data_IF_329377710340
#
_entry.id   IF_329377710340
#
_cell.length_a   1.000
_cell.length_b   1.000
_cell.length_c   1.000
_cell.angle_alpha   90.00
_cell.angle_beta   90.00
_cell.angle_gamma   90.00
#
_symmetry.space_group_name_H-M   'P 1'
#
loop_
_entity.id
_entity.type
_entity.pdbx_description
1 polymer ?
#
# COMPACT_ATOMS: atom_id res chain seq x y z
N UNK A 1 -6.46 35.31 -46.25
CA UNK A 1 -4.99 36.38 -45.68
C UNK A 1 -4.98 37.89 -46.58
N UNK A 2 -4.77 38.62 -45.72
CA UNK A 2 -5.04 40.16 -45.93
C UNK A 2 -3.79 40.71 -46.66
N UNK A 3 -3.67 40.75 -47.90
CA UNK A 3 -2.28 41.06 -48.46
C UNK A 3 -1.91 42.38 -48.19
N UNK A 4 -2.78 43.38 -47.97
CA UNK A 4 -2.08 44.88 -47.63
C UNK A 4 -2.35 45.08 -45.98
N UNK A 5 -2.32 44.33 -45.07
CA UNK A 5 -2.06 44.33 -43.91
C UNK A 5 0.26 44.89 -43.32
N UNK A 6 0.21 45.86 -43.27
CA UNK A 6 1.82 45.73 -42.69
C UNK A 6 1.94 45.07 -41.28
N UNK A 7 3.21 44.84 -41.03
CA UNK A 7 3.60 44.23 -39.85
C UNK A 7 3.02 45.30 -38.53
N UNK A 8 3.29 46.41 -39.07
CA UNK A 8 2.91 47.46 -37.97
C UNK A 8 1.61 47.36 -37.08
N UNK A 9 0.75 47.49 -38.56
CA UNK A 9 -0.96 46.92 -38.35
C UNK A 9 -0.84 45.63 -37.35
N UNK A 10 -0.36 44.34 -37.61
CA UNK A 10 -0.64 43.29 -37.32
C UNK A 10 0.07 43.34 -35.94
N UNK A 11 1.34 44.43 -35.87
CA UNK A 11 1.67 43.98 -33.95
C UNK A 11 0.39 44.87 -33.74
N UNK A 12 -0.21 45.54 -33.99
CA UNK A 12 -0.97 46.34 -33.04
C UNK A 12 -2.12 45.93 -33.50
N UNK A 13 -2.87 44.83 -33.84
CA UNK A 13 -4.35 43.94 -33.46
C UNK A 13 -3.64 42.67 -32.83
N UNK A 14 -2.50 42.24 -33.04
CA UNK A 14 -1.78 41.42 -31.82
C UNK A 14 -2.10 41.71 -30.73
N UNK A 15 -1.38 43.32 -30.25
CA UNK A 15 -1.83 43.50 -28.87
C UNK A 15 -2.92 43.81 -28.37
N UNK A 16 -4.14 43.71 -29.23
CA UNK A 16 -5.48 43.31 -28.35
C UNK A 16 -6.01 41.93 -27.85
N UNK A 17 -5.43 41.17 -28.66
CA UNK A 17 -5.26 39.77 -27.70
C UNK A 17 -5.00 39.38 -25.94
N UNK A 18 -6.05 39.00 -25.51
CA UNK A 18 -6.09 37.93 -24.39
C UNK A 18 -5.52 37.02 -24.54
N UNK A 19 -4.33 36.68 -24.18
CA UNK A 19 -4.00 35.31 -24.18
C UNK A 19 -4.13 34.74 -23.36
N UNK A 20 -4.56 34.97 -21.85
CA UNK A 20 -5.31 34.65 -21.33
C UNK A 20 -6.65 33.63 -21.17
N UNK A 21 -7.30 34.20 -22.25
CA UNK A 21 -8.84 33.70 -22.21
C UNK A 21 -9.14 33.12 -23.49
N UNK A 22 -7.57 32.61 -24.09
CA UNK A 22 -7.47 31.75 -25.26
C UNK A 22 -7.57 30.78 -24.75
N UNK A 23 -8.28 29.37 -25.80
CA UNK A 23 -8.54 28.13 -25.51
C UNK A 23 -7.37 27.38 -25.82
N UNK A 24 -7.17 25.80 -25.59
CA UNK A 24 -5.86 25.49 -25.66
C UNK A 24 -5.48 25.39 -26.83
N UNK A 25 -6.59 24.93 -27.91
CA UNK A 25 -6.25 24.90 -28.69
C UNK A 25 -6.09 26.10 -30.10
N UNK A 26 -6.57 27.13 -29.60
CA UNK A 26 -6.16 28.65 -30.03
C UNK A 26 -4.55 29.00 -29.02
N UNK A 27 -4.24 28.22 -28.41
CA UNK A 27 -3.13 28.74 -27.85
C UNK A 27 -1.78 27.95 -28.64
N UNK A 28 -2.19 26.50 -29.21
CA UNK A 28 -1.58 25.60 -30.11
C UNK A 28 -1.36 26.08 -31.33
N UNK A 29 -2.71 26.73 -31.92
CA UNK A 29 -2.76 27.06 -33.00
C UNK A 29 -2.00 28.65 -33.29
N UNK A 30 -1.90 29.78 -32.53
CA UNK A 30 -1.09 30.51 -32.33
C UNK A 30 0.71 30.37 -32.23
N UNK A 31 0.62 29.54 -31.59
CA UNK A 31 2.38 28.71 -31.15
C UNK A 31 2.91 28.49 -32.26
N UNK A 32 2.14 28.24 -33.30
CA UNK A 32 2.39 27.34 -34.65
C UNK A 32 2.75 28.56 -35.86
N UNK A 33 2.01 29.65 -35.62
CA UNK A 33 1.68 30.76 -36.50
C UNK A 33 2.91 31.78 -36.46
N UNK A 34 3.65 30.97 -37.89
CA UNK A 34 4.87 32.04 -37.67
C UNK A 34 4.59 33.34 -38.67
N UNK A 35 3.05 33.83 -38.98
CA UNK A 35 3.06 35.03 -39.02
C UNK A 35 3.00 36.06 -38.02
N UNK A 36 2.68 35.30 -36.51
CA UNK A 36 2.83 36.51 -35.44
C UNK A 36 3.33 36.75 -35.26
N UNK A 37 4.10 38.16 -34.71
CA UNK A 37 5.51 38.70 -34.06
C UNK A 37 5.60 38.07 -32.94
N UNK A 38 7.07 38.67 -32.75
CA UNK A 38 7.57 37.43 -32.13
C UNK A 38 6.96 37.47 -30.45
N UNK A 39 7.03 38.62 -30.16
CA UNK A 39 6.37 38.95 -28.86
C UNK A 39 4.69 38.52 -28.57
N UNK A 40 4.03 38.02 -29.24
CA UNK A 40 2.90 37.74 -29.31
C UNK A 40 3.25 36.04 -28.87
N UNK A 41 3.76 35.36 -30.00
CA UNK A 41 4.34 34.20 -29.67
C UNK A 41 5.17 33.79 -27.98
N UNK A 42 5.72 34.88 -27.75
CA UNK A 42 6.38 34.26 -26.35
C UNK A 42 5.18 34.65 -25.23
N UNK A 43 4.19 35.66 -25.38
CA UNK A 43 2.94 35.93 -24.33
C UNK A 43 1.93 34.27 -24.57
N UNK A 44 1.74 34.16 -25.66
CA UNK A 44 1.06 32.83 -25.73
C UNK A 44 1.83 31.53 -25.06
N UNK A 45 3.23 31.65 -25.21
CA UNK A 45 3.49 31.00 -24.74
C UNK A 45 3.80 30.27 -23.01
N UNK A 46 4.18 31.85 -22.53
CA UNK A 46 4.29 31.87 -21.59
C UNK A 46 2.89 31.51 -20.88
N UNK A 47 1.59 31.85 -21.04
CA UNK A 47 0.43 31.89 -20.39
C UNK A 47 0.14 29.98 -20.57
N UNK A 48 0.37 29.47 -21.75
CA UNK A 48 0.30 27.99 -21.92
C UNK A 48 1.18 27.00 -20.65
N UNK A 49 2.38 28.08 -20.47
CA UNK A 49 3.47 27.99 -19.32
C UNK A 49 2.80 27.92 -18.12
N UNK A 50 2.41 29.17 -17.44
CA UNK A 50 1.49 29.06 -16.53
C UNK A 50 0.31 28.47 -16.04
N UNK A 51 -0.61 28.10 -17.25
CA UNK A 51 -1.82 27.22 -17.06
C UNK A 51 -1.35 25.49 -16.61
N UNK A 52 -0.34 25.06 -17.30
CA UNK A 52 0.50 24.10 -17.29
C UNK A 52 0.78 23.94 -15.40
N UNK A 53 1.48 24.96 -15.36
CA UNK A 53 2.05 24.73 -13.64
C UNK A 53 0.93 25.03 -12.87
N UNK A 54 0.09 25.71 -13.02
CA UNK A 54 -1.29 25.36 -12.39
C UNK A 54 -1.80 24.52 -12.26
N UNK A 55 -2.23 24.02 -13.21
CA UNK A 55 -3.15 22.23 -13.36
C UNK A 55 -2.25 20.97 -12.85
N UNK A 56 -0.21 21.15 -12.53
CA UNK A 56 0.43 20.48 -12.06
C UNK A 56 0.36 20.80 -9.90
N UNK A 57 0.49 22.09 -10.28
CA UNK A 57 0.48 22.79 -8.69
C UNK A 57 -0.78 21.98 -7.95
N UNK A 58 -1.85 21.48 -8.45
CA UNK A 58 -3.29 21.54 -8.33
C UNK A 58 -2.84 19.49 -8.14
N UNK A 59 -2.53 18.97 -9.22
CA UNK A 59 -2.07 17.46 -9.01
C UNK A 59 -0.66 17.64 -7.64
N UNK A 60 -0.12 18.19 -7.72
CA UNK A 60 0.85 17.76 -6.47
C UNK A 60 0.13 18.66 -5.14
N UNK A 61 -0.87 19.11 -4.87
CA UNK A 61 -1.50 19.54 -3.83
C UNK A 61 -2.33 17.70 -3.15
N UNK A 62 -2.81 17.58 -4.11
CA UNK A 62 -3.25 16.11 -3.35
C UNK A 62 -2.27 14.97 -3.32
N UNK A 63 -1.60 15.33 -4.23
CA UNK A 63 -0.05 13.79 -3.58
C UNK A 63 0.99 14.23 -2.57
N UNK A 64 0.92 15.07 -2.41
CA UNK A 64 1.96 16.02 -1.04
C UNK A 64 0.82 15.62 0.38
N UNK A 65 -0.42 16.09 -0.12
CA UNK A 65 -1.26 15.26 1.55
C UNK A 65 -1.16 13.90 1.89
N UNK A 66 -1.23 13.27 1.25
CA UNK A 66 -0.49 11.71 0.77
C UNK A 66 1.26 11.94 1.79
N UNK A 67 2.03 12.60 0.95
CA UNK A 67 3.33 12.56 1.76
C UNK A 67 4.00 12.94 2.42
N UNK A 68 2.61 14.50 2.99
CA UNK A 68 3.07 15.22 4.16
C UNK A 68 2.96 14.67 5.63
N UNK A 69 2.15 13.33 5.87
CA UNK A 69 1.91 12.42 6.93
C UNK A 69 3.07 11.51 7.10
N UNK A 70 4.12 11.47 5.72
CA UNK A 70 4.99 10.58 5.94
C UNK A 70 6.63 11.05 6.43
N UNK A 71 6.76 12.07 5.86
CA UNK A 71 7.98 12.98 6.45
C UNK A 71 7.83 14.29 6.88
N UNK A 72 8.40 14.57 7.84
CA UNK A 72 8.11 15.93 8.59
C UNK A 72 8.75 17.42 8.25
N UNK A 73 9.19 16.97 6.76
CA UNK A 73 9.83 17.99 5.88
C UNK A 73 8.63 19.38 5.05
N UNK A 74 8.83 20.29 5.33
CA UNK A 74 7.78 21.17 4.73
C UNK A 74 8.24 21.41 3.15
N UNK A 75 7.30 21.01 2.52
CA UNK A 75 7.44 20.92 0.38
C UNK A 75 7.71 22.06 0.32
N UNK A 76 8.50 22.61 0.35
CA UNK A 76 9.11 23.79 -0.47
C UNK A 76 8.60 23.23 -2.07
N UNK A 77 8.45 24.27 -3.55
CA UNK A 77 8.28 23.43 -4.03
C UNK A 77 9.64 23.24 -5.14
N UNK A 78 9.63 21.88 -5.21
CA UNK A 78 10.90 21.18 -5.25
C UNK A 78 11.12 21.07 -7.04
N UNK A 79 11.98 21.33 -7.29
CA UNK A 79 12.26 21.71 -9.32
C UNK A 79 12.17 20.38 -9.22
N UNK A 80 11.53 20.00 -10.90
CA UNK A 80 11.34 19.34 -11.53
C UNK A 80 12.93 17.90 -11.61
N UNK A 81 14.21 18.84 -11.69
CA UNK A 81 15.47 18.24 -10.65
C UNK A 81 15.60 17.46 -9.55
N UNK A 82 14.91 18.27 -8.85
CA UNK A 82 14.81 17.14 -7.27
C UNK A 82 13.77 16.39 -7.06
N UNK A 83 12.55 16.77 -7.88
CA UNK A 83 11.51 15.78 -7.68
C UNK A 83 12.06 14.37 -8.50
N UNK A 84 12.71 14.57 -9.20
CA UNK A 84 13.36 12.91 -9.85
C UNK A 84 14.20 12.58 -9.11
N UNK A 85 15.35 13.16 -8.84
CA UNK A 85 16.20 12.59 -7.39
C UNK A 85 15.93 11.92 -6.22
N UNK A 86 14.93 12.71 -5.77
CA UNK A 86 14.10 12.13 -4.40
C UNK A 86 13.10 10.75 -5.08
N UNK A 87 12.48 10.48 -6.33
CA UNK A 87 12.01 9.73 -6.78
C UNK A 87 13.32 8.45 -7.01
N UNK A 88 13.98 8.99 -7.46
CA UNK A 88 15.39 7.70 -7.38
C UNK A 88 15.89 7.68 -6.08
N UNK A 89 15.79 8.01 -5.22
CA UNK A 89 16.22 7.40 -3.44
C UNK A 89 15.32 6.70 -3.15
N UNK A 90 14.10 6.70 -3.12
CA UNK A 90 12.87 6.25 -2.86
C UNK A 90 13.11 4.73 -3.53
N UNK A 91 12.97 4.87 -4.91
CA UNK A 91 13.55 3.23 -5.59
C UNK A 91 14.28 2.61 -5.22
N UNK A 92 15.48 3.32 -4.84
CA UNK A 92 16.51 2.65 -4.04
C UNK A 92 16.34 1.94 -3.04
N UNK A 93 15.29 2.78 -2.10
CA UNK A 93 14.88 2.38 -0.92
C UNK A 93 13.92 1.03 -0.68
N UNK A 94 12.89 1.12 -1.30
CA UNK A 94 11.82 0.27 -1.80
C UNK A 94 12.81 -1.20 -2.58
N UNK A 95 13.75 -1.03 -3.21
CA UNK A 95 14.79 -2.43 -3.68
C UNK A 95 15.21 -2.92 -2.78
N UNK A 96 15.62 -2.04 -1.66
CA UNK A 96 16.67 -2.66 -0.29
C UNK A 96 15.36 -3.63 0.34
N UNK A 97 14.26 -2.37 0.50
CA UNK A 97 13.02 -3.21 1.40
C UNK A 97 12.81 -4.58 0.50
N UNK A 98 12.35 -4.59 -0.60
CA UNK A 98 11.93 -5.57 -1.14
C UNK A 98 13.31 -6.81 -0.80
N UNK A 99 14.33 -6.40 -0.92
CA UNK A 99 15.58 -7.48 -0.54
C UNK A 99 15.00 -7.86 0.12
N UNK A 100 15.10 -7.36 1.22
CA UNK A 100 14.99 -7.62 3.01
C UNK A 100 13.73 -8.41 3.14
N UNK A 101 12.70 -7.92 2.62
CA UNK A 101 11.49 -8.94 3.10
C UNK A 101 11.23 -10.37 2.00
N UNK A 102 12.42 -10.20 0.92
CA UNK A 102 12.43 -11.84 0.41
C UNK A 102 13.60 -12.01 1.29
N UNK A 103 14.88 -11.97 1.70
CA UNK A 103 15.30 -13.05 3.12
C UNK A 103 14.71 -12.98 4.02
N UNK A 104 13.71 -12.39 4.48
CA UNK A 104 12.73 -12.82 5.73
C UNK A 104 11.57 -14.08 5.28
N UNK A 105 11.32 -14.13 4.44
CA UNK A 105 10.24 -14.61 3.56
C UNK A 105 10.53 -16.31 3.41
N UNK A 106 12.07 -16.17 2.61
CA UNK A 106 13.00 -17.02 2.49
C UNK A 106 13.18 -17.96 3.67
N UNK A 107 13.83 -17.39 5.28
CA UNK A 107 14.18 -17.67 6.36
C UNK A 107 12.92 -18.31 6.65
N UNK A 108 11.50 -17.80 7.07
CA UNK A 108 10.39 -18.47 7.14
C UNK A 108 9.90 -19.85 6.91
N UNK A 109 10.21 -19.80 5.56
CA UNK A 109 9.93 -20.69 4.53
C UNK A 109 10.74 -21.80 5.13
N UNK A 110 12.24 -21.84 5.16
CA UNK A 110 12.75 -22.68 5.68
C UNK A 110 12.58 -23.45 7.00
N UNK A 111 12.09 -22.09 7.90
CA UNK A 111 11.59 -22.51 9.16
C UNK A 111 10.50 -23.24 9.38
N UNK A 112 9.44 -23.47 8.21
CA UNK A 112 8.15 -24.17 8.06
C UNK A 112 8.70 -25.31 7.96
N UNK A 113 9.32 -25.48 6.80
CA UNK A 113 10.12 -26.56 6.10
C UNK A 113 10.49 -27.76 7.59
N UNK A 114 11.21 -27.06 8.54
CA UNK A 114 11.90 -27.37 9.41
C UNK A 114 11.52 -28.34 10.24
N UNK A 115 9.95 -27.45 10.44
CA UNK A 115 8.50 -27.69 11.52
C UNK A 115 7.94 -28.88 11.16
N UNK A 116 7.76 -28.90 10.07
CA UNK A 116 7.00 -29.90 9.36
C UNK A 116 7.42 -31.23 9.61
N UNK A 117 8.93 -31.09 9.03
CA UNK A 117 9.92 -32.20 9.16
C UNK A 117 10.18 -32.94 10.82
N UNK A 118 10.24 -31.92 11.43
CA UNK A 118 9.96 -32.28 12.85
C UNK A 118 8.55 -32.76 13.40
N UNK A 119 8.30 -32.40 13.14
CA UNK A 119 6.54 -33.08 13.57
C UNK A 119 6.21 -34.57 13.20
N UNK A 120 6.81 -34.58 11.87
CA UNK A 120 6.84 -35.70 10.87
C UNK A 120 7.55 -36.64 12.04
N UNK A 121 8.57 -36.65 11.86
CA UNK A 121 9.71 -37.36 13.11
C UNK A 121 9.18 -37.65 14.14
N UNK A 122 8.81 -36.68 15.31
CA UNK A 122 8.10 -36.91 16.38
C UNK A 122 6.97 -37.63 16.75
N UNK A 123 6.26 -37.37 14.97
CA UNK A 123 4.62 -38.54 15.02
C UNK A 123 4.78 -39.97 14.68
N UNK A 124 5.95 -40.12 14.26
CA UNK A 124 6.37 -41.46 13.70
C UNK A 124 7.10 -42.17 15.49
N UNK A 125 7.71 -40.92 15.89
CA UNK A 125 8.34 -41.31 17.15
C UNK A 125 7.30 -41.82 18.05
N UNK A 126 5.93 -41.00 18.19
CA UNK A 126 5.07 -40.82 19.00
C UNK A 126 3.82 -42.37 18.76
N UNK A 127 4.23 -42.70 17.40
CA UNK A 127 2.95 -43.87 16.98
C UNK A 127 4.14 -45.37 17.25
N UNK A 128 5.23 -45.17 17.80
CA UNK A 128 6.44 -46.57 17.72
C UNK A 128 5.96 -46.78 19.20
N UNK A 129 6.10 -45.82 19.76
CA UNK A 129 6.14 -45.81 21.66
C UNK A 129 4.42 -45.94 21.90
N UNK A 130 3.33 -45.55 21.39
CA UNK A 130 2.04 -45.95 21.49
C UNK A 130 1.81 -47.59 20.95
N UNK A 131 2.17 -47.86 20.23
CA UNK A 131 2.39 -49.45 19.56
C UNK A 131 3.22 -50.41 20.62
N UNK A 132 4.24 -49.72 21.39
CA UNK A 132 5.30 -50.71 22.52
C UNK A 132 4.22 -50.95 23.87
N UNK A 133 2.91 -49.60 23.89
CA UNK A 133 2.47 -49.79 25.31
C UNK A 133 1.22 -50.61 24.87
N UNK A 134 0.71 -51.13 23.76
CA UNK A 134 -0.44 -51.85 23.80
C UNK A 134 -0.04 -53.29 23.56
N UNK A 135 1.07 -53.91 23.81
CA UNK A 135 1.68 -55.35 23.95
C UNK A 135 1.99 -55.79 24.97
N UNK A 136 2.21 -55.07 26.19
CA UNK A 136 2.70 -55.74 27.34
C UNK A 136 1.72 -55.87 28.83
N UNK A 137 0.71 -55.70 28.26
CA UNK A 137 -0.65 -56.18 29.18
C UNK A 137 -1.20 -57.36 29.42
N UNK A 138 -0.45 -58.34 29.06
CA UNK A 138 -1.07 -60.03 29.13
C UNK A 138 -0.03 -60.91 29.55
N UNK A 139 0.75 -60.37 31.36
CA UNK A 139 0.96 -61.41 32.09
C UNK A 139 -0.13 -61.59 32.89
N UNK A 140 -1.00 -62.81 33.22
CA UNK A 140 -1.85 -63.23 33.67
C UNK A 140 -1.21 -64.13 34.47
N UNK A 141 -0.77 -64.07 35.62
CA UNK A 141 -0.65 -65.44 36.99
C UNK A 141 -1.03 -64.11 38.33
N UNK A 142 -2.37 -65.37 38.91
CA UNK A 142 -2.85 -65.41 40.13
C UNK A 142 -2.99 -64.38 41.15
N UNK A 143 -3.92 -64.48 41.82
CA UNK A 143 -4.47 -64.43 43.30
C UNK A 143 -5.34 -63.13 43.07
N UNK A 144 -6.86 -63.58 43.41
CA UNK A 144 -7.20 -62.97 44.47
C UNK A 144 -7.24 -63.42 45.72
N UNK A 145 -7.19 -62.48 46.99
CA UNK A 145 -9.14 -61.94 47.49
C UNK A 145 -8.86 -60.71 47.72
N UNK A 146 -10.48 -60.31 47.70
CA UNK A 146 -10.93 -59.44 48.80
C UNK A 146 -10.50 -58.59 49.73
N UNK A 147 -11.02 -57.38 49.70
CA UNK A 147 -11.89 -56.34 50.85
C UNK A 147 -12.72 -55.51 50.40
N UNK A 148 -13.57 -55.35 51.45
CA UNK A 148 -15.07 -54.74 51.07
C UNK A 148 -15.14 -53.35 51.06
N UNK A 149 -16.04 -52.62 50.03
CA UNK A 149 -17.06 -52.15 50.28
C UNK A 149 -17.04 -50.71 51.01
N UNK A 150 -17.00 -49.54 50.85
CA UNK A 150 -18.09 -48.43 51.41
C UNK A 150 -18.52 -47.31 50.76
N UNK A 151 -19.86 -46.74 50.96
CA UNK A 151 -20.79 -46.57 49.97
C UNK A 151 -21.26 -44.62 50.74
N UNK A 152 -21.02 -44.19 50.28
CA UNK A 152 -21.69 -42.62 50.80
C UNK A 152 -22.38 -42.14 49.44
N UNK A 153 -23.66 -42.08 48.92
CA UNK A 153 -24.44 -41.41 48.04
C UNK A 153 -24.93 -40.28 48.53
N UNK A 154 -24.80 -38.95 48.33
CA UNK A 154 -26.45 -38.19 48.31
C UNK A 154 -26.20 -37.37 46.98
N UNK A 155 -27.27 -37.35 46.72
CA UNK A 155 -27.58 -36.46 45.40
C UNK A 155 -28.64 -35.59 45.57
N UNK A 156 -28.16 -34.77 44.56
CA UNK A 156 -29.80 -33.95 43.77
C UNK A 156 -29.36 -32.89 43.55
N UNK A 157 -29.25 -32.76 41.91
CA UNK A 157 -30.83 -31.27 41.54
C UNK A 157 -30.27 -30.23 42.00
N UNK A 158 -30.02 -29.05 40.84
CA UNK A 158 -30.42 -29.50 39.24
C UNK A 158 -30.68 -27.83 38.58
N UNK A 159 -30.57 -27.84 37.49
CA UNK A 159 -31.58 -26.96 36.71
C UNK A 159 -30.91 -25.13 36.16
N UNK A 160 -30.95 -24.70 35.55
CA UNK A 160 -31.37 -23.79 34.92
C UNK A 160 -30.50 -22.19 35.24
N UNK A 161 -30.00 -21.63 33.51
CA UNK A 161 -29.77 -19.89 33.79
C UNK A 161 -28.74 -19.32 33.11
N UNK A 162 -29.44 -19.65 31.87
CA UNK A 162 -28.99 -18.30 30.78
C UNK A 162 -28.74 -16.81 30.98
N UNK A 163 -27.74 -16.48 30.10
CA UNK A 163 -27.70 -15.30 29.15
C UNK A 163 -26.24 -15.70 28.53
N UNK A 164 -26.34 -15.01 27.61
CA UNK A 164 -25.18 -14.51 26.75
C UNK A 164 -25.15 -13.21 26.61
N UNK A 165 -24.49 -12.43 26.54
CA UNK A 165 -23.96 -10.98 25.93
C UNK A 165 -22.73 -10.36 24.95
N UNK A 166 -23.05 -10.83 23.40
CA UNK A 166 -22.33 -9.93 22.74
C UNK A 166 -22.19 -8.54 22.61
N UNK A 167 -20.75 -8.20 22.82
CA UNK A 167 -20.45 -6.25 22.36
C UNK A 167 -19.76 -6.39 21.44
N UNK A 168 -20.19 -6.45 19.88
CA UNK A 168 -19.46 -5.18 19.27
C UNK A 168 -19.10 -3.48 19.72
N UNK A 169 -18.04 -3.49 19.58
CA UNK A 169 -17.48 -1.93 19.74
C UNK A 169 -17.21 -1.75 17.98
N UNK A 170 -17.75 -0.85 17.62
CA UNK A 170 -17.39 0.17 16.59
C UNK A 170 -17.33 1.26 16.75
N UNK A 171 -16.62 2.42 16.52
CA UNK A 171 -16.89 3.96 16.88
C UNK A 171 -15.30 4.41 15.74
N UNK A 172 -15.55 4.92 14.78
CA UNK A 172 -15.85 6.02 13.81
C UNK A 172 -14.56 6.99 14.27
#
# INVERSE_FOLDING_TARGET
>A
AHPGMTENECRRLCKLIDCQKLSQEACNHAAQNERLPVQMTIQVLYFEQQRLKNALAGTFAEGFLSQRISSGVPSAAMSPRDNYASLRRENRELKLELSRLRMRLNDLEKEQVCMKQGMEKSAANRTFLTSISRGFGRIGLFGQPTVKRQKSSRKSQGVEGNHGRRRRNSLS
#
